data_IF_796321009152
#
_entry.id   IF_796321009152
#
_cell.length_a   1.000
_cell.length_b   1.000
_cell.length_c   1.000
_cell.angle_alpha   90.00
_cell.angle_beta   90.00
_cell.angle_gamma   90.00
#
_symmetry.space_group_name_H-M   'P 1'
#
loop_
_entity.id
_entity.type
_entity.pdbx_description
1 polymer ?
#
# COMPACT_ATOMS: atom_id res chain seq x y z
N UNK A 1 -7.53 2.49 6.02
CA UNK A 1 -7.34 3.18 5.49
C UNK A 1 -6.49 2.86 3.91
N UNK A 2 -6.46 3.69 3.21
CA UNK A 2 -6.06 3.60 2.08
C UNK A 2 -4.96 5.04 1.93
N UNK A 3 -3.79 4.88 0.81
CA UNK A 3 -3.28 6.39 1.32
C UNK A 3 -2.70 6.40 -0.94
N UNK A 4 -2.42 7.30 -1.22
CA UNK A 4 -1.49 7.22 -2.82
C UNK A 4 -0.41 6.66 -2.52
N UNK A 5 0.44 5.73 -3.63
CA UNK A 5 1.76 5.14 -3.59
C UNK A 5 2.12 5.96 -4.86
N UNK A 6 1.61 5.52 -6.05
CA UNK A 6 2.29 5.18 -7.55
C UNK A 6 3.64 5.76 -7.50
N UNK A 7 4.58 5.12 -7.02
CA UNK A 7 5.66 5.27 -7.45
C UNK A 7 6.24 3.55 -6.99
N UNK A 8 7.78 3.73 -7.93
CA UNK A 8 8.40 2.71 -8.01
C UNK A 8 9.22 2.34 -6.48
N UNK A 9 9.22 1.44 -5.83
CA UNK A 9 9.72 0.63 -4.83
C UNK A 9 10.94 -0.17 -5.51
N UNK A 10 11.80 -0.26 -4.67
CA UNK A 10 13.18 -0.61 -4.69
C UNK A 10 13.32 -2.36 -3.85
N UNK A 11 12.54 -3.07 -3.99
CA UNK A 11 12.77 -4.35 -2.96
C UNK A 11 13.91 -4.90 -2.04
N UNK A 12 14.74 -4.27 -2.98
CA UNK A 12 16.33 -4.99 -2.91
C UNK A 12 17.09 -3.82 -2.19
N UNK A 13 16.87 -2.54 -1.90
CA UNK A 13 17.17 -1.19 -1.25
C UNK A 13 17.63 -1.88 0.32
N UNK A 14 18.99 -1.32 0.24
CA UNK A 14 19.34 -1.51 1.40
C UNK A 14 18.93 -0.97 2.84
N UNK A 15 17.96 0.77 2.40
CA UNK A 15 17.53 1.50 3.05
C UNK A 15 15.64 1.79 2.54
N UNK A 16 15.09 2.04 3.83
CA UNK A 16 13.58 2.32 3.50
C UNK A 16 13.46 3.84 2.65
N UNK A 17 12.43 3.90 1.97
CA UNK A 17 11.71 4.75 1.29
C UNK A 17 10.74 5.67 2.36
N UNK A 18 11.34 6.24 3.35
CA UNK A 18 10.15 6.76 4.44
C UNK A 18 9.73 8.41 3.83
N UNK A 19 9.95 8.58 2.75
CA UNK A 19 9.78 10.21 2.27
C UNK A 19 8.36 9.82 1.36
N UNK A 20 7.92 9.00 1.35
CA UNK A 20 6.70 8.86 0.39
C UNK A 20 5.68 8.15 1.24
N UNK A 21 4.44 8.15 0.73
CA UNK A 21 3.66 7.11 1.10
C UNK A 21 3.58 5.50 0.67
N UNK A 22 4.67 5.02 1.07
CA UNK A 22 4.86 3.80 0.75
C UNK A 22 4.62 2.93 2.07
N UNK A 23 4.34 1.60 1.38
CA UNK A 23 3.62 0.37 2.76
C UNK A 23 4.93 0.38 4.26
N UNK A 24 6.09 0.84 3.80
CA UNK A 24 6.84 0.54 4.77
C UNK A 24 6.94 1.62 5.42
N UNK A 25 6.96 3.10 5.12
CA UNK A 25 6.84 4.24 5.67
C UNK A 25 5.34 4.66 6.58
N UNK A 26 4.65 4.12 5.71
CA UNK A 26 2.75 3.83 6.62
C UNK A 26 3.19 3.39 7.48
N UNK A 27 3.59 1.81 7.84
CA UNK A 27 3.81 0.72 8.59
C UNK A 27 4.46 1.77 10.33
N UNK A 28 5.87 2.32 9.78
CA UNK A 28 6.65 2.78 10.81
C UNK A 28 5.68 3.81 11.37
N UNK A 29 4.97 4.75 10.55
CA UNK A 29 4.11 6.04 10.93
C UNK A 29 3.01 5.60 11.92
N UNK A 30 1.96 4.54 11.36
CA UNK A 30 0.99 4.17 12.13
C UNK A 30 1.85 3.21 13.54
N UNK A 31 2.53 2.46 13.47
CA UNK A 31 3.05 1.57 14.48
C UNK A 31 3.45 2.98 15.47
N UNK A 32 4.70 4.33 15.81
CA UNK A 32 4.53 5.42 16.09
C UNK A 32 3.14 5.61 16.40
N UNK A 33 2.35 6.00 15.63
CA UNK A 33 0.76 6.84 16.30
C UNK A 33 0.04 5.36 17.36
N UNK A 34 0.03 4.36 16.85
CA UNK A 34 -0.61 3.24 18.11
C UNK A 34 -0.03 2.01 18.64
N UNK A 35 1.20 2.69 19.53
CA UNK A 35 2.10 1.47 20.51
C UNK A 35 1.04 0.31 21.03
N UNK A 36 1.62 -0.86 20.81
CA UNK A 36 0.97 -1.72 21.25
C UNK A 36 -0.03 -2.41 20.50
N UNK A 37 -1.00 -1.65 19.19
CA UNK A 37 -1.83 -1.98 18.48
C UNK A 37 -1.30 -2.83 17.51
N UNK A 38 -2.26 -3.75 16.92
CA UNK A 38 -2.36 -4.28 15.93
C UNK A 38 -2.58 -3.72 14.86
N UNK A 39 -1.56 -4.19 13.87
CA UNK A 39 -1.28 -3.21 12.53
C UNK A 39 -0.83 -4.43 11.42
N UNK A 40 -1.57 -4.22 10.42
CA UNK A 40 -1.55 -4.77 9.14
C UNK A 40 -1.71 -3.68 7.69
N UNK A 41 -0.24 -4.13 7.21
CA UNK A 41 0.05 -3.63 6.26
C UNK A 41 0.61 -3.64 5.01
N UNK A 42 -0.06 -3.32 3.86
CA UNK A 42 0.39 -3.84 2.46
C UNK A 42 0.34 -3.28 0.89
N UNK A 43 1.29 -3.19 0.04
CA UNK A 43 0.58 -2.30 -1.19
C UNK A 43 -0.16 -3.06 -2.43
N UNK A 44 -0.86 -2.13 -2.71
CA UNK A 44 -1.96 -2.74 -4.00
C UNK A 44 -1.53 -2.33 -4.88
N UNK A 45 -1.90 -3.18 -5.96
CA UNK A 45 -1.65 -2.75 -7.46
C UNK A 45 -0.60 -3.28 -7.97
N UNK A 46 -0.07 -2.65 -9.48
CA UNK A 46 0.87 -3.33 -9.92
C UNK A 46 1.49 -2.31 -10.60
N UNK A 47 2.79 -2.70 -11.56
CA UNK A 47 2.67 -1.39 -12.68
C UNK A 47 1.77 -1.39 -13.85
N UNK A 48 0.99 -1.93 -14.80
CA UNK A 48 0.30 -2.04 -15.63
C UNK A 48 -1.37 -0.93 -14.84
N UNK A 49 -1.64 -0.91 -13.80
CA UNK A 49 -3.06 -0.68 -12.91
C UNK A 49 -2.19 0.91 -12.78
N UNK A 50 -0.53 1.13 -12.11
CA UNK A 50 -0.32 2.43 -11.77
C UNK A 50 -0.13 3.03 -13.05
N UNK A 51 0.14 2.74 -14.16
CA UNK A 51 0.51 3.42 -15.83
C UNK A 51 -0.99 3.90 -16.08
N UNK A 52 -2.10 2.76 -15.94
CA UNK A 52 -3.52 3.24 -16.25
C UNK A 52 -4.11 4.48 -15.68
N UNK A 53 -3.74 4.44 -14.17
CA UNK A 53 -4.27 5.98 -13.55
C UNK A 53 -3.52 6.58 -13.62
N UNK A 54 -2.42 6.69 -13.93
CA UNK A 54 -1.77 8.14 -14.22
C UNK A 54 -1.86 8.79 -15.91
N UNK A 55 -2.49 7.75 -16.97
CA UNK A 55 -3.24 7.90 -17.79
C UNK A 55 -4.74 8.09 -17.76
N UNK A 56 -5.48 8.67 -16.77
CA UNK A 56 -6.90 8.28 -16.87
C UNK A 56 -7.58 7.07 -16.99
N UNK A 57 -6.75 5.98 -17.42
CA UNK A 57 -7.85 4.67 -17.36
C UNK A 57 -8.59 4.78 -16.42
N UNK A 58 -10.00 4.15 -16.51
CA UNK A 58 -10.84 3.73 -16.03
C UNK A 58 -10.55 1.93 -15.72
N UNK A 59 -10.74 2.10 -14.58
CA UNK A 59 -10.63 -0.03 -13.75
C UNK A 59 -11.35 -1.05 -14.82
N UNK A 60 -12.68 -0.16 -15.24
CA UNK A 60 -13.57 -1.09 -15.81
C UNK A 60 -13.03 -1.17 -17.25
N UNK A 61 -12.57 -0.43 -17.89
CA UNK A 61 -11.43 -0.92 -18.66
C UNK A 61 -10.65 -1.40 -18.78
N UNK A 62 -10.04 -1.74 -17.84
CA UNK A 62 -8.91 -3.43 -17.50
C UNK A 62 -9.37 -4.33 -17.47
N UNK A 63 -8.82 -5.46 -17.70
CA UNK A 63 -9.05 -7.03 -17.23
C UNK A 63 -9.33 -7.15 -15.69
N UNK A 64 -10.05 -7.94 -15.29
CA UNK A 64 -10.67 -7.86 -13.78
C UNK A 64 -8.85 -8.69 -12.88
N UNK A 65 -8.67 -9.33 -14.16
CA UNK A 65 -6.90 -10.84 -13.56
C UNK A 65 -5.90 -10.10 -13.49
N UNK A 66 -5.99 -8.85 -14.09
CA UNK A 66 -4.78 -7.39 -14.23
C UNK A 66 -4.76 -6.68 -12.98
N UNK A 67 -6.10 -6.64 -12.37
CA UNK A 67 -6.48 -6.05 -11.03
C UNK A 67 -6.24 -6.89 -9.54
N UNK A 68 -6.46 -8.00 -10.30
CA UNK A 68 -5.91 -9.02 -8.74
C UNK A 68 -4.83 -9.53 -8.57
N UNK A 69 -3.52 -8.83 -9.35
CA UNK A 69 -2.08 -8.84 -8.99
C UNK A 69 -1.93 -7.81 -8.28
N UNK A 70 -0.67 -8.28 -7.10
CA UNK A 70 -0.23 -7.23 -6.69
C UNK A 70 0.81 -7.07 -6.67
N UNK A 71 2.02 -6.54 -6.98
CA UNK A 71 3.56 -6.32 -7.37
C UNK A 71 4.09 -5.25 -6.40
N UNK A 72 4.65 -5.61 -5.23
CA UNK A 72 5.67 -5.43 -4.58
C UNK A 72 6.09 -3.94 -4.80
N UNK A 73 6.88 -4.07 -5.84
CA UNK A 73 7.70 -3.03 -6.69
C UNK A 73 6.97 -1.90 -6.83
N UNK A 74 5.82 -2.24 -7.26
CA UNK A 74 4.80 -0.92 -7.70
C UNK A 74 3.41 -0.78 -7.38
N UNK A 75 3.32 -0.45 -5.89
CA UNK A 75 2.16 0.11 -5.38
C UNK A 75 1.37 1.27 -5.91
N UNK A 76 0.88 0.91 -6.59
CA UNK A 76 -0.53 2.13 -6.49
C UNK A 76 -1.00 2.52 -5.65
N UNK A 77 -1.21 1.78 -4.61
CA UNK A 77 -1.81 2.60 -3.37
C UNK A 77 -1.16 1.62 -2.03
N UNK A 78 -1.13 2.55 -0.71
CA UNK A 78 -1.03 1.71 0.72
C UNK A 78 -1.74 1.51 0.89
N UNK A 79 -2.27 0.58 1.73
CA UNK A 79 -2.84 0.23 2.34
C UNK A 79 -2.89 -0.45 3.90
N UNK A 80 -3.52 0.04 5.00
CA UNK A 80 -3.61 -0.16 6.28
C UNK A 80 -4.54 -0.57 7.25
N UNK A 81 -5.12 -1.31 7.68
CA UNK A 81 -5.87 -1.80 8.72
C UNK A 81 -5.02 -1.39 10.49
N UNK A 82 -5.24 -0.96 11.30
CA UNK A 82 -4.81 -0.37 12.35
C UNK A 82 -6.01 -0.58 13.55
N UNK A 83 -5.79 -1.36 14.62
CA UNK A 83 -6.33 -2.02 15.77
C UNK A 83 -5.67 -1.42 16.86
N UNK A 84 -6.56 -0.94 17.89
CA UNK A 84 -6.21 0.31 19.42
C UNK A 84 -6.26 -1.07 19.93
N UNK A 85 -4.99 -1.08 20.80
CA UNK A 85 -4.98 -1.96 21.97
C UNK A 85 -6.10 -2.09 22.72
N UNK A 86 -6.37 -3.33 22.91
CA UNK A 86 -7.55 -4.02 23.62
C UNK A 86 -8.76 -4.01 23.21
N UNK A 87 -8.86 -3.64 21.93
CA UNK A 87 -9.73 -3.34 20.92
C UNK A 87 -9.61 -4.77 20.32
N UNK A 88 -11.16 -5.80 19.55
CA UNK A 88 -11.00 -6.94 19.39
C UNK A 88 -10.94 -6.36 17.40
N UNK A 89 -10.29 -7.03 16.81
CA UNK A 89 -10.42 -6.77 15.03
C UNK A 89 -11.72 -6.92 14.75
N UNK A 90 -12.68 -6.40 13.96
CA UNK A 90 -13.84 -6.75 13.49
C UNK A 90 -12.90 -8.02 11.97
N UNK A 91 -13.24 -9.02 12.15
CA UNK A 91 -12.70 -10.02 11.25
C UNK A 91 -13.08 -9.62 9.75
#
# INVERSE_FOLDING_TARGET
MTVPCAARIDPDATEDDRWRSAPVGLRELLAAAAPGGALAVRGLGNLPATVAFLEGIAAEELPADLLDVHDEAFPLLAAAVAVKPGVEALR
#
